data_IF_339829037350
#
_entry.id   IF_339829037350
#
_cell.length_a   1.000
_cell.length_b   1.000
_cell.length_c   1.000
_cell.angle_alpha   90.00
_cell.angle_beta   90.00
_cell.angle_gamma   90.00
#
_symmetry.space_group_name_H-M   'P 1'
#
loop_
_entity.id
_entity.type
_entity.pdbx_description
1 polymer ?
#
# COMPACT_ATOMS: atom_id res chain seq x y z
N UNK A 1 37.86 8.85 -16.77
CA UNK A 1 37.43 8.59 -15.63
C UNK A 1 37.33 9.38 -14.62
N UNK A 2 37.89 10.89 -14.67
CA UNK A 2 37.82 11.58 -13.62
C UNK A 2 36.80 12.89 -13.53
N UNK A 3 36.76 12.78 -15.40
CA UNK A 3 35.83 13.87 -15.47
C UNK A 3 33.75 13.33 -15.39
N UNK A 4 33.81 11.71 -15.64
CA UNK A 4 32.95 11.14 -15.86
C UNK A 4 31.91 10.44 -14.61
N UNK A 5 32.76 10.47 -13.08
CA UNK A 5 32.48 10.10 -11.83
C UNK A 5 31.71 11.96 -11.29
N UNK A 6 33.13 13.00 -12.01
CA UNK A 6 32.27 14.30 -11.31
C UNK A 6 30.45 13.82 -11.60
N UNK A 7 30.66 14.29 -13.16
CA UNK A 7 29.59 14.15 -13.96
C UNK A 7 28.32 13.57 -13.38
N UNK A 8 28.58 11.80 -13.04
CA UNK A 8 27.75 11.11 -12.33
C UNK A 8 26.87 11.82 -10.87
N UNK A 9 27.93 12.36 -10.16
CA UNK A 9 27.35 12.89 -8.99
C UNK A 9 26.92 13.99 -9.16
N UNK A 10 26.74 14.73 -9.77
CA UNK A 10 25.76 16.04 -10.21
C UNK A 10 24.91 15.45 -11.22
N UNK A 11 24.78 14.60 -11.96
CA UNK A 11 23.39 13.67 -12.74
C UNK A 11 22.58 13.66 -11.04
N UNK A 12 23.57 12.97 -10.05
CA UNK A 12 22.48 12.02 -8.50
C UNK A 12 21.91 13.24 -7.98
N UNK A 13 22.86 14.21 -7.83
CA UNK A 13 22.83 15.81 -7.22
C UNK A 13 20.68 16.15 -7.96
N UNK A 14 21.28 16.61 -9.07
CA UNK A 14 19.96 16.71 -9.94
C UNK A 14 18.99 16.26 -9.98
N UNK A 15 19.03 14.67 -10.24
CA UNK A 15 17.88 13.77 -10.49
C UNK A 15 17.40 13.24 -9.10
N UNK A 16 18.16 12.23 -8.44
CA UNK A 16 17.91 11.80 -7.35
C UNK A 16 17.52 12.71 -5.99
N UNK A 17 17.87 13.77 -5.92
CA UNK A 17 18.27 14.99 -4.73
C UNK A 17 19.44 14.29 -3.85
N UNK A 18 20.41 13.97 -4.16
CA UNK A 18 21.72 13.27 -3.11
C UNK A 18 22.62 14.33 -3.07
N UNK A 19 22.71 14.96 -1.89
CA UNK A 19 23.73 16.14 -2.00
C UNK A 19 25.14 15.17 -2.12
N UNK A 20 25.83 15.51 -3.23
CA UNK A 20 27.52 15.44 -3.53
C UNK A 20 28.49 14.76 -2.33
N UNK A 21 27.90 15.88 -1.16
CA UNK A 21 28.67 15.90 -0.41
C UNK A 21 28.80 14.77 1.07
N UNK A 22 27.11 14.32 0.72
CA UNK A 22 26.83 12.83 1.63
C UNK A 22 27.48 11.93 0.47
N UNK A 23 27.76 11.28 -0.61
CA UNK A 23 28.13 10.94 -0.93
C UNK A 23 29.73 10.85 -1.46
N UNK A 24 31.04 11.89 -1.28
CA UNK A 24 32.12 11.88 -0.48
C UNK A 24 32.20 10.80 0.46
N UNK A 25 31.49 11.61 1.65
CA UNK A 25 32.02 11.24 2.94
C UNK A 25 31.18 10.24 2.94
N UNK A 26 30.74 9.43 2.30
CA UNK A 26 30.22 7.64 2.64
C UNK A 26 30.89 7.02 1.77
N UNK A 27 31.88 7.82 0.58
CA UNK A 27 33.10 6.89 0.15
C UNK A 27 34.23 7.32 1.16
N UNK A 28 34.75 8.20 1.37
CA UNK A 28 35.75 8.34 2.46
C UNK A 28 35.79 7.35 3.79
N UNK A 29 34.55 6.98 4.16
CA UNK A 29 34.07 6.36 4.93
C UNK A 29 34.31 4.92 4.86
N UNK A 30 33.63 4.62 3.98
CA UNK A 30 34.02 2.97 3.46
C UNK A 30 35.72 2.95 2.52
N UNK A 31 36.34 3.58 1.92
CA UNK A 31 38.01 3.65 2.11
C UNK A 31 38.60 3.24 3.06
N UNK A 32 38.11 4.43 4.60
CA UNK A 32 38.69 4.22 5.54
C UNK A 32 38.96 2.60 6.18
N UNK A 33 37.12 2.01 5.66
CA UNK A 33 37.19 0.97 6.24
C UNK A 33 37.56 -0.18 5.48
N UNK A 34 37.84 -0.29 4.06
CA UNK A 34 38.50 -0.71 3.21
C UNK A 34 40.56 -0.55 3.10
N UNK A 35 40.86 0.53 3.87
CA UNK A 35 42.23 0.44 3.91
C UNK A 35 42.83 -0.54 5.34
N UNK A 36 42.01 -0.14 6.39
CA UNK A 36 42.03 -1.03 7.64
C UNK A 36 41.78 -2.96 7.50
N UNK A 37 41.31 -3.26 6.42
CA UNK A 37 41.08 -4.39 6.20
C UNK A 37 42.32 -5.36 5.30
N UNK A 38 42.44 -4.45 4.48
CA UNK A 38 43.81 -4.67 3.98
C UNK A 38 44.81 -4.67 3.77
N UNK A 39 45.47 -3.58 4.85
CA UNK A 39 46.82 -2.96 5.26
C UNK A 39 47.41 -3.61 6.78
N UNK A 40 46.15 -3.94 7.33
CA UNK A 40 46.60 -4.31 8.61
C UNK A 40 47.64 -3.33 9.46
N UNK A 41 47.74 -2.21 9.09
CA UNK A 41 48.63 -1.04 9.98
C UNK A 41 47.86 0.49 9.55
N UNK A 42 47.83 0.74 10.86
CA UNK A 42 47.31 1.98 11.39
C UNK A 42 45.50 2.36 11.88
N UNK A 43 45.35 2.37 12.56
CA UNK A 43 44.20 2.35 13.50
C UNK A 43 43.57 3.76 13.20
N UNK A 44 44.10 5.19 12.63
CA UNK A 44 44.38 6.21 12.84
C UNK A 44 44.51 6.72 11.53
N UNK A 45 43.73 6.52 10.40
CA UNK A 45 43.90 6.97 9.07
C UNK A 45 42.38 7.63 8.28
N UNK A 46 42.71 9.08 8.14
CA UNK A 46 41.94 9.81 7.15
C UNK A 46 42.79 9.35 5.58
N UNK A 47 40.91 9.34 4.94
CA UNK A 47 40.79 9.01 3.82
C UNK A 47 40.67 10.74 3.20
N UNK A 48 41.01 11.49 2.26
CA UNK A 48 40.69 12.18 1.52
C UNK A 48 40.38 12.12 0.17
N UNK A 49 39.25 12.27 -0.20
CA UNK A 49 39.04 11.81 -1.83
C UNK A 49 38.96 13.10 -2.73
N UNK A 50 39.31 13.15 -3.56
CA UNK A 50 38.85 14.51 -4.39
C UNK A 50 38.23 14.08 -5.89
N UNK A 51 37.26 14.43 -6.16
CA UNK A 51 36.08 14.20 -6.69
C UNK A 51 36.78 14.42 -8.30
N UNK A 52 36.89 16.24 -8.54
CA UNK A 52 37.49 16.70 -9.48
C UNK A 52 38.54 15.97 -10.21
N UNK A 53 39.61 15.54 -9.51
CA UNK A 53 41.12 14.88 -9.50
C UNK A 53 40.83 13.27 -10.10
N UNK A 54 39.81 13.14 -9.11
CA UNK A 54 39.64 11.70 -9.05
C UNK A 54 40.91 11.03 -8.40
N UNK A 55 41.86 11.65 -7.72
CA UNK A 55 42.64 11.02 -6.23
C UNK A 55 42.22 11.05 -4.90
N UNK A 56 42.68 10.19 -4.90
CA UNK A 56 42.74 9.28 -3.63
C UNK A 56 44.02 9.15 -2.48
N UNK A 57 43.80 10.27 -1.35
CA UNK A 57 44.68 10.22 -0.43
C UNK A 57 44.71 9.29 0.73
N UNK A 58 45.59 9.01 1.50
CA UNK A 58 45.36 7.76 2.60
C UNK A 58 46.68 8.53 3.59
N UNK A 59 46.05 9.26 4.65
CA UNK A 59 46.64 9.93 5.87
C UNK A 59 46.42 9.49 6.46
N UNK A 60 47.92 8.66 7.81
CA UNK A 60 48.29 8.60 8.71
C UNK A 60 48.05 9.57 9.59
N UNK A 61 46.83 9.38 10.75
CA UNK A 61 47.20 10.71 11.65
C UNK A 61 48.15 10.07 12.79
N UNK A 62 49.12 10.99 13.10
CA UNK A 62 50.08 10.82 14.34
C UNK A 62 49.84 11.63 15.57
N UNK A 63 49.75 11.93 16.79
CA UNK A 63 49.43 12.83 17.89
C UNK A 63 51.12 13.02 18.13
N UNK A 64 51.32 14.38 18.21
CA UNK A 64 52.79 14.91 18.48
C UNK A 64 52.87 14.98 20.02
N UNK A 65 53.59 14.34 20.49
CA UNK A 65 54.21 13.68 22.02
C UNK A 65 55.29 13.93 22.51
N UNK A 66 55.75 14.69 23.50
CA UNK A 66 56.97 14.81 24.36
C UNK A 66 57.52 12.95 24.30
N UNK A 67 57.03 12.51 24.94
CA UNK A 67 57.65 11.05 25.31
C UNK A 67 56.75 9.91 24.65
N UNK A 68 57.27 9.49 23.36
CA UNK A 68 56.72 8.43 22.46
C UNK A 68 56.41 6.99 23.31
N UNK A 69 55.30 6.51 23.18
CA UNK A 69 54.46 5.35 23.94
C UNK A 69 54.54 4.38 22.77
N UNK A 70 53.64 4.40 22.05
CA UNK A 70 53.43 4.02 20.54
C UNK A 70 53.60 4.52 19.62
N UNK A 71 54.91 4.04 18.77
CA UNK A 71 55.48 4.83 17.54
C UNK A 71 54.39 4.22 16.67
N UNK A 72 53.67 3.47 16.58
CA UNK A 72 52.31 3.76 15.50
C UNK A 72 51.76 5.01 15.46
N UNK A 73 51.07 5.39 16.53
CA UNK A 73 50.07 6.48 16.79
C UNK A 73 50.70 7.86 17.28
N UNK A 74 51.41 7.78 17.84
CA UNK A 74 52.42 8.81 18.27
C UNK A 74 53.99 9.09 17.75
N UNK A 75 54.05 10.53 17.71
CA UNK A 75 55.55 10.92 16.52
C UNK A 75 56.38 12.16 18.17
N UNK A 76 57.52 11.77 18.09
CA UNK A 76 58.29 13.01 18.82
C UNK A 76 57.77 14.46 18.30
N UNK A 77 58.05 15.65 18.74
CA UNK A 77 57.63 16.79 18.92
C UNK A 77 58.63 17.33 17.83
N UNK A 78 59.91 16.61 18.51
CA UNK A 78 61.75 16.36 17.75
C UNK A 78 61.37 16.17 15.96
N UNK A 79 61.05 15.08 15.75
CA UNK A 79 60.59 14.52 14.80
C UNK A 79 59.72 14.96 14.24
N UNK A 80 58.40 15.16 14.57
CA UNK A 80 57.47 16.26 14.00
C UNK A 80 57.78 18.25 13.42
N UNK A 81 58.83 18.69 13.79
CA UNK A 81 59.52 19.51 13.73
C UNK A 81 60.70 19.61 12.81
N UNK A 82 60.83 18.03 12.35
CA UNK A 82 61.46 18.38 11.17
C UNK A 82 61.06 18.19 10.16
N UNK A 83 59.46 17.94 10.04
CA UNK A 83 58.50 18.08 8.91
C UNK A 83 58.41 19.48 8.10
N UNK A 84 57.91 20.28 9.96
CA UNK A 84 57.59 21.66 9.51
C UNK A 84 57.63 22.10 11.50
N UNK A 85 58.58 23.49 11.33
CA UNK A 85 58.93 24.02 12.79
C UNK A 85 58.28 24.53 13.37
N UNK A 86 56.51 24.33 12.88
CA UNK A 86 55.82 24.94 14.22
C UNK A 86 54.78 24.22 14.69
N UNK A 87 55.11 22.84 14.44
CA UNK A 87 54.20 21.75 15.28
C UNK A 87 54.73 21.82 17.06
N UNK A 88 53.90 21.87 17.54
CA UNK A 88 53.51 21.62 19.47
C UNK A 88 53.77 20.09 19.83
N UNK A 89 53.86 19.87 21.10
CA UNK A 89 52.86 18.96 21.99
C UNK A 89 51.27 19.26 21.82
N UNK A 90 50.91 17.88 21.91
CA UNK A 90 49.46 18.00 21.48
C UNK A 90 48.52 18.11 20.29
N UNK A 91 49.49 18.34 18.93
CA UNK A 91 49.08 18.83 17.68
C UNK A 91 48.91 17.35 16.97
N UNK A 92 48.08 17.35 15.73
CA UNK A 92 48.18 16.23 15.02
C UNK A 92 48.87 16.11 13.29
N UNK A 93 49.77 15.27 13.70
CA UNK A 93 50.40 15.06 12.45
C UNK A 93 49.68 14.14 11.37
N UNK A 94 49.60 14.57 10.27
CA UNK A 94 48.97 13.57 8.69
C UNK A 94 50.11 13.01 7.73
N UNK A 95 50.45 12.10 7.71
CA UNK A 95 51.28 11.51 6.77
C UNK A 95 50.90 10.77 5.64
N UNK A 96 51.45 10.90 4.84
CA UNK A 96 50.83 10.34 3.18
C UNK A 96 51.35 9.03 3.68
N UNK A 97 50.48 7.80 3.71
CA UNK A 97 50.54 6.38 3.92
C UNK A 97 49.83 5.87 2.18
N UNK A 98 49.61 6.82 1.55
CA UNK A 98 48.90 6.22 0.22
C UNK A 98 49.48 4.54 -0.32
N UNK A 99 49.22 3.45 -0.79
CA UNK A 99 50.01 2.32 -0.92
C UNK A 99 49.26 2.52 -2.53
N UNK A 100 50.49 1.74 -3.33
CA UNK A 100 50.55 1.98 -4.86
C UNK A 100 49.10 1.48 -5.74
N UNK A 101 48.78 0.02 -5.15
CA UNK A 101 48.07 -0.68 -5.25
C UNK A 101 45.93 0.26 -4.56
N UNK A 102 46.41 0.54 -3.70
CA UNK A 102 44.88 1.15 -3.63
C UNK A 102 44.22 2.10 -4.06
N UNK A 103 44.46 2.74 -5.28
CA UNK A 103 43.95 2.94 -5.94
C UNK A 103 42.72 2.41 -6.81
N UNK A 104 43.06 0.83 -7.15
CA UNK A 104 41.90 0.29 -7.76
C UNK A 104 40.88 -0.62 -6.90
N UNK A 105 41.50 -0.81 -5.21
CA UNK A 105 40.41 -1.06 -4.16
C UNK A 105 39.40 0.15 -3.88
N UNK A 106 40.07 1.47 -4.08
CA UNK A 106 39.50 2.47 -3.61
C UNK A 106 38.48 2.68 -4.87
N UNK A 107 38.80 2.89 -6.24
CA UNK A 107 37.68 2.95 -7.18
C UNK A 107 36.56 1.49 -7.37
N UNK A 108 36.86 0.25 -6.84
CA UNK A 108 36.17 -0.37 -7.11
C UNK A 108 35.24 -0.12 -5.33
N UNK A 109 35.65 0.44 -4.31
CA UNK A 109 34.99 0.82 -3.39
C UNK A 109 33.70 1.70 -3.01
N UNK A 110 34.43 2.85 -4.01
CA UNK A 110 33.40 3.84 -4.53
C UNK A 110 32.29 3.16 -5.55
N UNK A 111 32.77 2.58 -6.72
CA UNK A 111 31.64 2.26 -7.00
C UNK A 111 30.43 1.71 -6.67
N UNK A 112 30.88 0.76 -5.22
CA UNK A 112 30.01 0.02 -4.16
C UNK A 112 29.22 0.72 -3.86
N UNK A 113 29.69 1.91 -3.09
CA UNK A 113 29.02 2.90 -2.17
C UNK A 113 28.55 3.88 -2.87
N UNK A 114 28.76 4.69 -4.08
CA UNK A 114 28.00 5.03 -4.79
C UNK A 114 26.55 3.96 -5.32
N UNK A 115 26.60 3.04 -5.65
CA UNK A 115 25.68 1.83 -6.39
C UNK A 115 24.61 2.27 -5.34
N UNK A 116 25.42 1.70 -3.75
CA UNK A 116 24.44 1.22 -2.65
C UNK A 116 23.54 3.02 -2.36
N UNK A 117 24.09 3.94 -2.08
CA UNK A 117 23.62 5.39 -2.05
C UNK A 117 21.87 5.70 -3.24
N UNK A 118 22.99 5.13 -4.35
CA UNK A 118 21.71 5.22 -5.40
C UNK A 118 20.38 4.84 -5.21
N UNK A 119 20.41 3.73 -4.73
CA UNK A 119 19.40 2.26 -4.69
C UNK A 119 18.76 2.57 -2.72
N UNK A 120 19.13 3.32 -2.20
CA UNK A 120 18.98 4.21 -0.68
C UNK A 120 17.90 5.13 -1.22
N UNK A 121 18.59 6.23 -2.07
CA UNK A 121 17.70 7.14 -2.49
C UNK A 121 16.33 6.97 -3.30
N UNK A 122 16.55 6.19 -4.14
CA UNK A 122 15.50 5.10 -4.65
C UNK A 122 14.18 4.57 -4.08
N UNK A 123 14.72 4.15 -2.93
CA UNK A 123 13.60 3.21 -2.30
C UNK A 123 13.32 4.42 -1.01
N UNK A 124 13.68 5.74 -1.40
CA UNK A 124 12.93 6.60 -0.25
C UNK A 124 11.95 7.52 -0.81
N UNK A 125 12.49 7.69 -2.42
CA UNK A 125 11.50 8.70 -3.22
C UNK A 125 10.16 7.22 -3.26
N UNK A 126 10.48 5.89 -3.91
CA UNK A 126 9.20 5.09 -3.99
C UNK A 126 8.51 5.07 -2.58
N UNK A 127 9.06 4.92 -1.44
CA UNK A 127 8.01 5.03 -0.33
C UNK A 127 7.49 6.08 -0.23
N UNK A 128 8.24 7.10 -0.61
CA UNK A 128 6.67 8.70 -0.33
C UNK A 128 5.95 8.43 -1.81
N UNK A 129 6.19 8.06 -2.68
CA UNK A 129 5.75 7.62 -3.98
C UNK A 129 4.27 6.82 -3.47
N UNK A 130 4.39 5.83 -2.84
CA UNK A 130 3.48 4.96 -2.85
C UNK A 130 2.56 5.22 -1.48
N UNK A 131 3.11 5.44 -0.91
CA UNK A 131 2.54 6.21 1.26
C UNK A 131 1.57 6.94 0.95
N UNK A 132 1.48 7.73 -0.02
CA UNK A 132 0.61 8.67 -0.23
C UNK A 132 -0.70 8.17 -1.19
N UNK A 133 -0.14 6.60 -1.38
CA UNK A 133 -0.85 6.04 -1.98
C UNK A 133 -2.07 4.94 -1.45
N UNK A 134 -1.59 4.69 -0.37
CA UNK A 134 -2.02 4.00 0.62
C UNK A 134 -3.85 4.00 0.29
N UNK A 135 -4.57 2.88 0.15
CA UNK A 135 -6.00 2.55 0.01
C UNK A 135 -6.32 3.52 -1.37
N UNK A 136 -5.49 3.21 -2.26
CA UNK A 136 -5.57 3.60 -3.70
C UNK A 136 -5.24 2.12 -4.63
N UNK A 137 -5.85 2.22 -6.06
CA UNK A 137 -6.26 1.22 -7.12
C UNK A 137 -5.29 1.38 -7.89
N UNK A 138 -4.62 0.11 -8.38
CA UNK A 138 -3.05 0.85 -8.96
C UNK A 138 -3.38 -0.72 -10.55
N UNK A 139 -3.14 -0.60 -11.89
CA UNK A 139 -3.09 -1.23 -12.67
C UNK A 139 -1.69 -1.63 -12.74
N UNK A 140 -1.58 -2.94 -12.07
CA UNK A 140 -0.22 -3.96 -11.98
C UNK A 140 -0.13 -5.25 -13.33
N UNK A 141 0.98 -5.66 -13.17
CA UNK A 141 1.21 -6.77 -14.20
C UNK A 141 2.21 -7.67 -13.44
N UNK A 142 1.48 -8.99 -13.04
CA UNK A 142 1.84 -10.24 -12.55
C UNK A 142 3.26 -10.62 -12.82
N UNK A 143 4.27 -10.82 -12.53
CA UNK A 143 5.56 -10.96 -13.03
C UNK A 143 5.91 -12.75 -12.85
N UNK A 144 5.74 -12.97 -11.65
CA UNK A 144 6.37 -14.44 -11.09
C UNK A 144 5.22 -14.86 -9.48
N UNK A 145 5.37 -16.05 -9.43
CA UNK A 145 4.55 -16.29 -8.42
C UNK A 145 5.10 -17.20 -7.42
N UNK A 146 5.33 -17.22 -6.07
CA UNK A 146 5.80 -17.88 -5.27
C UNK A 146 4.74 -18.61 -3.97
N UNK A 147 5.47 -19.50 -3.54
CA UNK A 147 4.02 -20.27 -2.49
C UNK A 147 3.76 -19.42 -1.63
N UNK A 148 3.89 -18.12 -1.14
CA UNK A 148 3.36 -16.96 -0.24
C UNK A 148 3.01 -16.11 -0.73
N UNK A 149 3.58 -15.88 -1.82
CA UNK A 149 3.16 -14.47 -2.69
C UNK A 149 2.92 -14.48 -4.26
N UNK A 150 1.90 -13.76 -4.84
CA UNK A 150 2.19 -13.19 -6.43
C UNK A 150 2.70 -11.98 -6.45
N UNK A 151 3.76 -11.72 -7.12
CA UNK A 151 4.48 -10.59 -7.40
C UNK A 151 3.91 -9.82 -8.65
N UNK A 152 3.60 -8.38 -8.33
CA UNK A 152 3.00 -7.55 -9.23
C UNK A 152 3.59 -6.50 -9.47
N UNK A 153 4.45 -6.34 -10.44
CA UNK A 153 5.06 -4.85 -11.04
C UNK A 153 3.99 -3.71 -11.37
N UNK A 154 4.06 -2.42 -10.35
CA UNK A 154 3.37 -1.29 -10.64
C UNK A 154 4.29 -0.38 -11.20
N UNK A 155 5.00 -0.77 -11.95
CA UNK A 155 5.90 -0.47 -13.09
C UNK A 155 7.13 0.15 -12.54
N UNK A 156 7.40 0.37 -11.51
CA UNK A 156 8.82 1.23 -10.74
C UNK A 156 9.31 0.41 -9.82
N UNK A 157 7.96 -0.98 -8.82
CA UNK A 157 8.40 -1.44 -7.62
C UNK A 157 7.40 -2.73 -8.27
N UNK A 158 7.78 -4.15 -7.38
CA UNK A 158 6.97 -5.28 -6.61
C UNK A 158 6.22 -4.72 -5.85
N UNK A 159 5.11 -5.12 -5.80
CA UNK A 159 4.32 -5.02 -4.69
C UNK A 159 3.48 -6.63 -4.72
N UNK A 160 3.17 -7.08 -3.62
CA UNK A 160 3.10 -8.18 -2.68
C UNK A 160 1.72 -8.97 -2.79
N UNK A 161 1.22 -9.54 -3.20
CA UNK A 161 -0.41 -10.20 -3.69
C UNK A 161 -0.46 -11.34 -2.47
N UNK A 162 -0.64 -11.62 -1.62
CA UNK A 162 -0.34 -12.45 -0.47
C UNK A 162 -1.67 -13.60 -0.49
N UNK A 163 -1.40 -14.78 -0.78
CA UNK A 163 -2.23 -15.99 -0.81
C UNK A 163 -3.64 -15.32 -0.22
N UNK A 164 -3.80 -15.09 0.91
CA UNK A 164 -5.33 -14.44 1.54
C UNK A 164 -6.03 -13.60 0.68
N UNK A 165 -4.81 -12.76 0.40
CA UNK A 165 -5.55 -11.32 -0.52
C UNK A 165 -6.08 -11.73 -1.72
N UNK A 166 -5.66 -12.97 -2.53
CA UNK A 166 -6.15 -13.65 -4.02
C UNK A 166 -7.24 -13.75 -3.94
N UNK A 167 -8.37 -13.33 -5.09
CA UNK A 167 -9.56 -13.95 -5.44
C UNK A 167 -9.48 -15.44 -5.73
N UNK A 168 -10.31 -16.00 -4.70
CA UNK A 168 -10.52 -17.19 -5.12
C UNK A 168 -11.00 -17.98 -6.71
N UNK A 169 -11.92 -16.77 -7.53
CA UNK A 169 -12.91 -17.44 -8.54
C UNK A 169 -11.28 -16.88 -9.80
N UNK A 170 -10.39 -16.61 -9.63
CA UNK A 170 -9.51 -15.84 -10.06
C UNK A 170 -8.00 -17.00 -10.13
N UNK A 171 -7.18 -16.78 -11.53
CA UNK A 171 -6.05 -17.27 -12.14
C UNK A 171 -5.21 -16.31 -12.14
N UNK A 172 -4.30 -15.87 -11.94
CA UNK A 172 -2.62 -15.40 -12.18
C UNK A 172 -1.94 -16.12 -13.04
N UNK A 173 -1.57 -15.62 -14.21
CA UNK A 173 -0.66 -16.00 -15.06
C UNK A 173 0.21 -15.22 -14.99
N UNK A 174 1.42 -15.26 -15.15
CA UNK A 174 2.54 -14.33 -15.66
C UNK A 174 2.09 -13.48 -16.96
N UNK A 175 2.50 -11.89 -16.85
CA UNK A 175 2.09 -11.10 -17.66
C UNK A 175 0.76 -10.89 -17.97
N UNK A 176 -0.33 -11.27 -16.90
CA UNK A 176 -1.71 -10.83 -16.68
C UNK A 176 -1.48 -9.83 -16.57
N UNK A 177 -2.34 -8.53 -16.28
CA UNK A 177 -2.75 -7.20 -16.12
C UNK A 177 -3.93 -7.60 -15.31
N UNK A 178 -3.94 -7.02 -13.96
CA UNK A 178 -4.34 -6.62 -12.88
C UNK A 178 -4.77 -5.62 -12.44
N UNK A 179 -5.99 -4.93 -11.93
CA UNK A 179 -6.04 -4.04 -10.52
C UNK A 179 -5.95 -4.50 -9.62
N UNK A 180 -5.29 -3.58 -8.46
CA UNK A 180 -4.87 -4.34 -7.19
C UNK A 180 -5.45 -3.15 -6.30
N UNK A 181 -5.50 -3.40 -4.99
CA UNK A 181 -6.05 -2.54 -3.88
C UNK A 181 -4.86 -2.37 -3.47
N UNK A 182 -3.88 -1.29 -2.93
CA UNK A 182 -2.90 -0.85 -1.99
C UNK A 182 -3.11 -0.93 -0.79
N UNK A 183 -2.95 -1.93 0.08
CA UNK A 183 -3.59 -2.32 1.18
C UNK A 183 -2.61 -1.54 2.44
N UNK A 184 -1.26 -1.47 2.21
CA UNK A 184 -0.46 -0.96 3.17
C UNK A 184 1.14 -0.91 2.48
N UNK A 185 1.75 0.09 2.77
CA UNK A 185 3.39 0.49 2.25
C UNK A 185 4.38 0.37 3.43
N UNK A 186 4.86 -0.30 3.72
CA UNK A 186 5.75 -0.71 4.36
C UNK A 186 7.21 -0.85 4.51
N UNK A 187 7.72 0.03 5.61
CA UNK A 187 9.64 0.38 5.20
C UNK A 187 10.35 -0.40 5.80
N UNK A 188 10.89 -1.76 5.21
CA UNK A 188 11.70 -2.54 5.65
C UNK A 188 13.31 -2.13 5.67
N UNK A 189 14.21 -2.99 5.95
CA UNK A 189 15.62 -2.73 5.53
C UNK A 189 16.51 -3.27 4.43
N UNK A 190 15.23 -3.86 3.59
CA UNK A 190 15.71 -4.16 1.88
C UNK A 190 14.88 -3.39 0.82
N UNK A 191 14.22 -2.05 1.95
CA UNK A 191 13.52 -1.61 0.96
C UNK A 191 11.76 -1.05 1.30
N UNK A 192 11.17 0.15 0.86
CA UNK A 192 9.67 -0.46 0.61
C UNK A 192 9.23 -1.54 -0.09
N UNK A 193 8.12 -2.43 1.15
CA UNK A 193 7.32 -3.34 0.76
C UNK A 193 5.70 -2.80 0.64
N UNK A 194 5.32 -2.93 -0.74
CA UNK A 194 4.43 -2.78 -1.12
C UNK A 194 3.05 -3.74 -0.72
N UNK A 195 2.05 -4.25 0.16
CA UNK A 195 0.61 -5.26 -0.21
C UNK A 195 -0.09 -4.70 -0.90
N UNK A 196 -0.61 -5.25 -1.89
CA UNK A 196 -1.87 -5.39 -2.39
C UNK A 196 -2.83 -6.37 -2.27
N UNK A 197 -3.98 -5.80 -2.64
CA UNK A 197 -5.51 -6.80 -2.33
C UNK A 197 -6.20 -7.03 -3.47
N UNK A 198 -6.66 -8.19 -3.74
CA UNK A 198 -7.83 -7.90 -4.92
C UNK A 198 -9.26 -8.66 -4.26
N UNK A 199 -9.24 -8.77 -2.61
CA UNK A 199 -10.26 -9.53 -2.03
C UNK A 199 -10.57 -8.37 -0.60
N UNK A 200 -9.80 -7.24 -0.63
CA UNK A 200 -10.13 -5.73 0.10
C UNK A 200 -11.42 -5.37 -0.15
N UNK A 201 -12.43 -4.67 0.65
CA UNK A 201 -13.70 -4.12 0.38
C UNK A 201 -13.45 -3.04 -0.76
N UNK A 202 -12.30 -2.31 -0.13
CA UNK A 202 -11.60 -1.11 -0.67
C UNK A 202 -11.45 -1.20 -2.77
N UNK A 203 -10.87 -2.31 -2.80
CA UNK A 203 -11.27 -2.81 -3.85
C UNK A 203 -12.36 -2.35 -4.77
N UNK A 204 -13.61 -2.84 -4.60
CA UNK A 204 -14.83 -2.67 -5.07
C UNK A 204 -15.09 -1.41 -4.74
N UNK A 205 -14.81 0.05 -3.40
CA UNK A 205 -15.16 1.25 -3.67
C UNK A 205 -14.43 2.23 -4.58
N UNK A 206 -13.40 1.99 -4.62
CA UNK A 206 -11.99 2.15 -5.79
C UNK A 206 -12.79 1.97 -7.74
N UNK A 207 -13.12 1.05 -7.41
CA UNK A 207 -14.00 1.17 -8.95
C UNK A 207 -15.03 1.16 -9.35
N UNK A 208 -15.97 1.25 -8.23
CA UNK A 208 -17.13 2.36 -8.41
C UNK A 208 -16.97 4.14 -8.71
N UNK A 209 -16.14 4.41 -7.81
CA UNK A 209 -15.21 5.91 -8.17
C UNK A 209 -14.39 6.08 -9.51
N UNK A 210 -13.96 4.79 -10.22
CA UNK A 210 -13.72 4.75 -11.43
C UNK A 210 -14.64 5.04 -12.39
N UNK A 211 -15.57 4.26 -12.33
CA UNK A 211 -16.45 3.46 -13.12
C UNK A 211 -17.62 4.69 -13.15
N UNK A 212 -18.45 5.27 -11.92
CA UNK A 212 -19.44 6.07 -11.69
C UNK A 212 -19.33 7.35 -11.37
N UNK A 213 -19.33 8.50 -12.50
CA UNK A 213 -19.12 10.12 -12.41
C UNK A 213 -19.16 10.31 -11.03
N UNK A 214 -20.58 10.32 -10.82
CA UNK A 214 -21.58 10.86 -9.60
C UNK A 214 -20.72 10.65 -8.12
N UNK A 215 -20.17 9.30 -8.05
CA UNK A 215 -19.18 9.09 -6.72
C UNK A 215 -18.20 9.60 -7.01
N UNK A 216 -17.13 10.12 -8.25
CA UNK A 216 -16.11 10.88 -7.88
C UNK A 216 -16.43 12.13 -7.45
N UNK A 217 -17.38 12.89 -8.05
CA UNK A 217 -17.69 14.22 -7.84
C UNK A 217 -18.07 14.20 -6.59
N UNK A 218 -18.71 13.11 -5.91
CA UNK A 218 -19.18 13.27 -4.21
C UNK A 218 -20.89 13.56 -4.81
N UNK A 219 -21.72 13.62 -5.56
CA UNK A 219 -22.97 13.82 -5.62
C UNK A 219 -23.58 12.52 -4.88
N UNK A 220 -23.21 11.36 -5.08
CA UNK A 220 -23.42 9.79 -4.64
C UNK A 220 -22.07 9.59 -3.69
N UNK A 221 -21.98 9.26 -2.23
CA UNK A 221 -21.56 8.53 -1.47
C UNK A 221 -21.90 7.03 -1.44
N UNK A 222 -21.07 6.22 -1.00
CA UNK A 222 -20.61 4.81 -0.75
C UNK A 222 -20.63 5.00 1.10
N UNK A 223 -21.18 4.32 1.46
CA UNK A 223 -21.69 4.85 2.88
C UNK A 223 -21.12 3.61 3.26
N UNK A 224 -21.33 2.55 3.06
CA UNK A 224 -20.69 0.87 3.67
C UNK A 224 -20.94 -0.24 2.78
N UNK A 225 -19.89 -1.06 2.48
CA UNK A 225 -19.54 -2.51 1.73
C UNK A 225 -19.51 -3.22 2.75
N UNK A 226 -20.03 -4.36 2.39
CA UNK A 226 -20.11 -5.63 2.67
C UNK A 226 -19.57 -6.47 1.60
N UNK A 227 -18.61 -7.50 1.44
CA UNK A 227 -17.90 -7.95 0.27
C UNK A 227 -17.62 -9.35 0.98
N UNK A 228 -17.96 -10.77 0.41
CA UNK A 228 -17.63 -11.64 0.04
C UNK A 228 -16.73 -12.28 -1.50
N UNK A 229 -15.53 -11.73 -0.84
CA UNK A 229 -14.50 -11.78 -2.58
C UNK A 229 -14.68 -13.08 -3.68
N UNK A 230 -15.37 -12.85 -4.55
CA UNK A 230 -15.75 -13.63 -5.78
C UNK A 230 -16.93 -14.44 -5.35
N UNK A 231 -17.62 -14.03 -5.00
CA UNK A 231 -18.87 -14.65 -5.00
C UNK A 231 -20.35 -13.36 -4.68
N UNK A 232 -20.16 -12.62 -3.90
CA UNK A 232 -21.25 -11.53 -3.47
C UNK A 232 -21.02 -10.40 -2.32
N UNK A 233 -21.07 -9.07 -2.98
CA UNK A 233 -20.87 -8.23 -2.09
C UNK A 233 -22.46 -7.26 -2.29
N UNK A 234 -22.26 -6.26 -1.36
CA UNK A 234 -23.60 -5.47 -1.06
C UNK A 234 -22.99 -4.08 -0.86
N UNK A 235 -23.86 -3.26 -1.66
CA UNK A 235 -22.70 -1.71 -1.09
C UNK A 235 -24.21 -0.92 -1.03
N UNK A 236 -24.26 0.34 -0.14
CA UNK A 236 -25.62 0.81 0.03
C UNK A 236 -24.51 2.46 -0.15
N UNK A 237 -25.33 2.78 -0.56
CA UNK A 237 -25.18 4.13 -1.24
C UNK A 237 -26.31 5.41 -1.48
N UNK A 238 -25.94 6.57 -1.26
CA UNK A 238 -26.43 7.64 -0.70
C UNK A 238 -26.64 8.98 -1.43
N UNK A 239 -27.21 9.63 -1.66
CA UNK A 239 -26.92 10.86 -2.46
C UNK A 239 -28.16 11.97 -1.54
N UNK A 240 -27.29 13.49 -1.17
CA UNK A 240 -28.56 14.11 -0.17
C UNK A 240 -29.33 14.65 -1.12
N UNK A 241 -28.98 15.12 -2.52
CA UNK A 241 -30.13 15.41 -3.51
C UNK A 241 -31.32 14.42 -3.72
N UNK A 242 -32.30 14.63 -3.22
CA UNK A 242 -33.84 13.98 -3.76
C UNK A 242 -33.87 13.73 -5.33
N UNK A 243 -32.99 14.36 -5.97
CA UNK A 243 -33.64 14.77 -7.61
C UNK A 243 -32.37 13.78 -7.97
N UNK A 244 -31.43 13.18 -7.48
CA UNK A 244 -30.45 12.64 -7.97
C UNK A 244 -30.82 10.91 -7.49
N UNK A 245 -30.94 9.79 -8.33
CA UNK A 245 -31.23 8.17 -7.67
C UNK A 245 -29.35 7.72 -7.45
N UNK A 246 -29.56 7.21 -6.31
CA UNK A 246 -28.02 7.04 -6.40
C UNK A 246 -28.21 5.74 -6.77
N UNK A 247 -29.10 5.00 -6.81
CA UNK A 247 -28.68 3.42 -7.24
C UNK A 247 -28.48 3.14 -8.77
N UNK A 248 -29.44 3.95 -9.25
CA UNK A 248 -29.78 4.25 -11.13
C UNK A 248 -28.29 4.89 -11.41
N UNK A 249 -28.25 5.87 -10.90
CA UNK A 249 -26.47 6.70 -11.03
C UNK A 249 -25.48 5.22 -10.90
N UNK A 250 -25.07 4.25 -10.17
CA UNK A 250 -24.06 2.86 -10.15
C UNK A 250 -24.70 1.86 -10.38
N UNK A 251 -25.66 1.75 -10.97
CA UNK A 251 -26.49 0.42 -12.05
C UNK A 251 -26.16 1.07 -13.36
N UNK A 252 -26.45 2.18 -13.68
CA UNK A 252 -26.13 2.99 -15.26
C UNK A 252 -27.70 2.39 -15.93
N UNK A 253 -27.25 2.54 -17.49
CA UNK A 253 -28.14 2.28 -18.19
C UNK A 253 -28.14 0.93 -18.53
N UNK A 254 -29.29 -0.13 -18.59
CA UNK A 254 -29.25 -1.27 -18.33
C UNK A 254 -28.36 -1.92 -17.64
N UNK A 255 -27.56 -1.63 -16.26
CA UNK A 255 -27.39 -2.44 -15.52
C UNK A 255 -25.78 -2.32 -16.07
N UNK A 256 -25.37 -1.50 -17.23
CA UNK A 256 -23.80 -1.45 -17.69
C UNK A 256 -22.65 -1.00 -17.27
N UNK A 257 -22.64 -0.04 -16.13
CA UNK A 257 -21.57 0.15 -14.98
C UNK A 257 -21.62 -0.45 -14.00
N UNK A 258 -22.47 -1.12 -13.55
CA UNK A 258 -22.54 -2.00 -12.74
C UNK A 258 -21.96 -3.64 -12.95
N UNK A 259 -22.17 -4.12 -14.50
CA UNK A 259 -21.81 -5.32 -15.56
C UNK A 259 -20.32 -5.25 -15.59
N UNK A 260 -19.38 -3.83 -15.85
CA UNK A 260 -18.37 -3.71 -16.09
C UNK A 260 -17.55 -3.90 -14.71
N UNK A 261 -18.02 -3.93 -13.42
CA UNK A 261 -17.50 -4.10 -12.01
C UNK A 261 -17.25 -5.43 -12.03
N UNK A 262 -18.90 -5.84 -12.09
CA UNK A 262 -18.82 -7.62 -12.40
C UNK A 262 -18.01 -8.51 -13.18
N UNK A 263 -17.70 -7.69 -14.28
CA UNK A 263 -16.41 -8.57 -15.26
C UNK A 263 -15.27 -8.32 -14.61
N UNK A 264 -14.73 -7.26 -14.32
CA UNK A 264 -13.41 -7.22 -13.12
C UNK A 264 -13.35 -7.64 -12.39
N UNK A 265 -14.25 -8.46 -11.55
CA UNK A 265 -14.40 -9.32 -10.30
C UNK A 265 -14.77 -10.45 -10.95
N UNK A 266 -14.52 -10.88 -12.15
CA UNK A 266 -15.14 -12.35 -12.59
C UNK A 266 -15.89 -12.90 -12.41
N UNK A 267 -17.36 -12.42 -11.97
CA UNK A 267 -18.58 -12.62 -11.69
C UNK A 267 -18.67 -12.21 -10.46
N UNK A 268 -18.08 -11.71 -9.58
CA UNK A 268 -18.51 -11.87 -8.20
C UNK A 268 -20.11 -10.81 -8.35
N UNK A 269 -21.21 -11.39 -7.72
CA UNK A 269 -22.21 -10.57 -7.89
C UNK A 269 -22.50 -9.35 -7.10
N UNK A 270 -22.97 -7.94 -7.33
CA UNK A 270 -23.19 -6.71 -6.44
C UNK A 270 -24.52 -6.61 -6.03
N UNK A 271 -25.04 -6.69 -5.07
CA UNK A 271 -26.07 -6.32 -4.92
C UNK A 271 -25.74 -4.16 -4.81
N UNK A 272 -26.71 -3.18 -4.72
CA UNK A 272 -26.66 -2.23 -5.00
C UNK A 272 -27.69 -1.58 -4.16
N UNK A 273 -27.81 -0.45 -3.00
CA UNK A 273 -28.78 -0.51 -2.10
C UNK A 273 -28.86 0.66 -1.61
N UNK A 274 -30.30 1.39 -1.52
CA UNK A 274 -30.17 2.90 -0.92
C UNK A 274 -30.03 2.53 0.49
N UNK A 275 -29.14 3.50 0.81
CA UNK A 275 -29.07 3.84 2.80
C UNK A 275 -30.02 4.31 2.89
N UNK A 276 -30.48 4.12 4.29
CA UNK A 276 -31.39 5.44 5.07
C UNK A 276 -30.93 5.79 6.49
N UNK A 277 -31.00 6.54 7.04
CA UNK A 277 -30.81 6.95 8.30
C UNK A 277 -32.21 5.68 9.20
N UNK A 278 -33.20 5.58 8.80
CA UNK A 278 -34.15 5.00 9.29
C UNK A 278 -33.89 3.26 9.40
N UNK A 279 -33.35 2.69 10.39
CA UNK A 279 -32.70 1.38 10.72
C UNK A 279 -34.07 0.30 10.16
N UNK A 280 -35.36 0.56 9.97
CA UNK A 280 -36.40 -0.21 9.27
C UNK A 280 -35.93 -0.05 7.88
N UNK A 281 -35.94 0.92 7.54
CA UNK A 281 -35.93 1.16 5.55
C UNK A 281 -34.91 0.59 5.15
N UNK A 282 -33.41 1.02 5.80
CA UNK A 282 -32.33 0.38 5.63
C UNK A 282 -32.07 -1.23 5.54
N UNK A 283 -32.51 -1.67 7.01
CA UNK A 283 -32.20 -3.04 7.47
C UNK A 283 -33.35 -4.02 5.84
N UNK A 284 -34.56 -3.23 5.46
CA UNK A 284 -35.57 -4.05 4.49
C UNK A 284 -34.73 -3.82 3.18
N UNK A 285 -34.07 -2.75 2.55
CA UNK A 285 -33.25 -2.29 1.55
C UNK A 285 -32.22 -3.17 1.42
N UNK A 286 -31.46 -3.54 2.71
CA UNK A 286 -30.04 -4.31 2.43
C UNK A 286 -30.53 -5.84 2.48
N UNK A 287 -31.62 -6.47 2.45
CA UNK A 287 -32.16 -7.76 1.93
C UNK A 287 -32.72 -7.81 0.60
N UNK A 288 -32.29 -6.73 -0.22
CA UNK A 288 -32.71 -7.20 -1.84
C UNK A 288 -31.96 -8.38 -2.26
N UNK A 289 -32.48 -8.93 -2.90
CA UNK A 289 -33.75 -8.87 -3.85
C UNK A 289 -34.53 -9.53 -2.98
N UNK A 290 -35.03 -9.81 -1.90
CA UNK A 290 -35.94 -10.49 -1.21
C UNK A 290 -36.99 -8.99 -0.57
N UNK A 291 -38.45 -9.23 -0.91
CA UNK A 291 -39.79 -8.03 -0.47
C UNK A 291 -39.28 -8.45 1.19
N UNK A 292 -39.35 -7.46 2.00
CA UNK A 292 -39.99 -7.48 3.53
C UNK A 292 -41.20 -6.82 3.79
N UNK A 293 -41.77 -7.27 4.38
CA UNK A 293 -43.25 -7.20 5.40
C UNK A 293 -42.87 -6.34 5.89
N UNK A 294 -42.21 -6.75 7.30
CA UNK A 294 -42.01 -5.52 8.57
C UNK A 294 -40.25 -6.03 8.80
N UNK A 295 -40.13 -5.16 9.45
CA UNK A 295 -38.91 -5.25 9.95
C UNK A 295 -39.27 -4.40 12.22
N UNK A 296 -39.20 -5.40 12.77
CA UNK A 296 -38.88 -4.87 13.98
C UNK A 296 -37.83 -4.29 14.53
N UNK A 297 -37.69 -3.17 15.28
CA UNK A 297 -35.96 -2.91 15.74
C UNK A 297 -35.92 -2.62 16.74
N UNK A 298 -34.92 -3.54 17.55
CA UNK A 298 -34.75 -3.11 19.07
C UNK A 298 -33.22 -2.63 19.19
N UNK A 299 -33.21 -1.13 19.45
CA UNK A 299 -32.49 -0.45 19.11
C UNK A 299 -31.61 -0.69 20.38
N UNK A 300 -31.55 -1.31 21.43
CA UNK A 300 -31.10 -1.25 22.91
C UNK A 300 -30.08 -2.79 22.29
N UNK A 301 -30.07 -3.37 22.13
CA UNK A 301 -29.62 -5.04 21.72
C UNK A 301 -28.94 -4.79 20.00
N UNK A 302 -29.42 -3.91 19.75
CA UNK A 302 -28.61 -3.45 17.82
C UNK A 302 -29.47 -4.92 17.32
N UNK A 303 -31.05 -5.40 17.24
CA UNK A 303 -31.00 -6.72 16.71
C UNK A 303 -33.03 -5.85 15.78
N UNK A 304 -32.26 -6.72 14.69
CA UNK A 304 -33.92 -6.29 13.95
C UNK A 304 -34.20 -7.90 13.91
N UNK A 305 -35.76 -8.04 13.95
CA UNK A 305 -36.67 -9.39 13.33
C UNK A 305 -37.75 -9.25 12.21
N UNK A 306 -37.06 -9.46 10.87
CA UNK A 306 -37.51 -9.10 9.33
C UNK A 306 -38.54 -10.11 9.15
N UNK A 307 -39.58 -10.06 8.74
CA UNK A 307 -40.47 -11.02 8.36
C UNK A 307 -40.26 -10.84 6.69
N UNK A 308 -40.56 -11.54 6.31
CA UNK A 308 -40.47 -12.24 4.83
C UNK A 308 -41.30 -12.96 4.37
N UNK A 309 -41.73 -13.04 3.34
CA UNK A 309 -43.03 -14.01 2.81
C UNK A 309 -42.21 -15.60 2.76
N UNK A 310 -43.69 -16.12 2.75
CA UNK A 310 -43.02 -17.96 3.44
C UNK A 310 -42.09 -17.93 1.74
N UNK A 311 -42.78 -17.92 0.50
CA UNK A 311 -41.81 -18.08 -0.18
C UNK A 311 -40.63 -17.55 -0.56
N UNK A 312 -40.26 -16.16 0.26
CA UNK A 312 -38.95 -16.06 0.16
C UNK A 312 -38.18 -16.18 1.16
N UNK A 313 -38.22 -16.85 2.34
CA UNK A 313 -37.44 -17.02 3.39
C UNK A 313 -36.43 -17.54 2.82
N UNK A 314 -36.45 -18.60 2.08
CA UNK A 314 -34.90 -18.97 1.63
C UNK A 314 -34.02 -18.05 0.60
N UNK A 315 -34.89 -17.02 0.17
CA UNK A 315 -34.35 -16.20 -0.85
C UNK A 315 -33.48 -15.02 -0.07
N UNK A 316 -34.31 -14.57 1.13
CA UNK A 316 -33.85 -13.68 1.89
C UNK A 316 -32.83 -13.86 2.70
N UNK A 317 -32.71 -15.42 3.31
CA UNK A 317 -31.42 -15.97 4.03
C UNK A 317 -30.42 -15.97 2.93
N UNK A 318 -30.85 -16.18 2.00
CA UNK A 318 -29.46 -16.67 0.56
C UNK A 318 -28.86 -18.27 1.10
N UNK A 319 -28.07 -18.60 -0.11
CA UNK A 319 -27.05 -19.50 -0.51
C UNK A 319 -26.21 -19.33 1.34
N UNK A 320 -26.20 -20.74 1.88
CA UNK A 320 -26.10 -21.22 3.35
C UNK A 320 -25.59 -19.17 4.40
N UNK A 321 -27.15 -18.56 4.08
CA UNK A 321 -26.99 -17.94 4.88
C UNK A 321 -26.44 -16.23 4.70
N UNK A 322 -25.67 -16.50 3.08
CA UNK A 322 -24.70 -15.38 2.66
C UNK A 322 -25.55 -13.64 2.53
N UNK A 323 -26.96 -14.17 2.29
CA UNK A 323 -27.74 -12.76 1.88
C UNK A 323 -27.73 -11.97 3.31
N UNK A 324 -28.13 -12.91 4.12
CA UNK A 324 -28.79 -11.90 5.42
C UNK A 324 -27.25 -11.75 6.27
N UNK A 325 -26.04 -11.83 6.09
CA UNK A 325 -24.94 -12.11 6.69
C UNK A 325 -24.82 -10.87 6.16
N UNK A 326 -23.99 -10.55 4.89
CA UNK A 326 -24.11 -9.65 3.83
C UNK A 326 -25.25 -8.35 4.42
N UNK A 327 -26.28 -8.35 4.69
CA UNK A 327 -26.91 -7.21 5.22
C UNK A 327 -26.72 -6.92 6.57
N UNK A 328 -26.72 -7.75 7.38
CA UNK A 328 -26.32 -7.32 8.50
C UNK A 328 -24.96 -7.02 8.78
N UNK A 329 -23.49 -7.25 8.07
CA UNK A 329 -22.50 -6.86 7.79
C UNK A 329 -22.61 -4.88 7.24
N UNK A 330 -23.45 -4.92 6.45
CA UNK A 330 -23.33 -3.70 5.38
C UNK A 330 -24.42 -2.68 6.81
N UNK A 331 -25.20 -3.15 7.35
CA UNK A 331 -26.12 -2.36 8.39
C UNK A 331 -25.72 -1.92 9.61
N UNK A 332 -24.66 -3.13 10.07
CA UNK A 332 -24.16 -3.17 11.13
C UNK A 332 -25.41 -4.04 12.19
N UNK A 333 -26.25 -3.88 11.82
CA UNK A 333 -27.20 -4.82 12.83
C UNK A 333 -27.54 -6.05 12.74
N UNK A 334 -27.71 -6.47 13.81
CA UNK A 334 -28.09 -8.45 13.54
C UNK A 334 -29.60 -8.59 13.18
N UNK A 335 -29.50 -9.61 12.00
CA UNK A 335 -30.94 -9.68 11.21
C UNK A 335 -31.16 -10.97 11.34
N UNK A 336 -32.66 -11.22 11.98
CA UNK A 336 -32.86 -12.53 12.69
C UNK A 336 -34.33 -12.30 11.25
N UNK A 337 -34.56 -13.81 10.45
CA UNK A 337 -35.28 -14.15 9.66
C UNK A 337 -36.26 -14.49 9.76
N UNK A 338 -37.85 -14.29 10.24
CA UNK A 338 -38.72 -15.35 9.54
C UNK A 338 -39.67 -15.15 8.79
N UNK A 339 -40.74 -16.15 8.40
CA UNK A 339 -41.44 -16.15 7.76
C UNK A 339 -42.97 -15.14 8.03
N UNK A 340 -43.73 -15.05 7.46
CA UNK A 340 -45.29 -14.67 7.82
C UNK A 340 -46.01 -15.54 8.46
N UNK A 341 -45.73 -16.85 8.21
CA UNK A 341 -46.45 -17.86 8.77
C UNK A 341 -45.59 -17.96 10.38
N UNK A 342 -44.41 -17.92 10.33
CA UNK A 342 -43.85 -18.21 11.86
C UNK A 342 -44.13 -16.71 12.32
N UNK A 343 -43.99 -15.73 12.06
CA UNK A 343 -44.35 -14.21 13.04
C UNK A 343 -45.37 -14.58 13.47
N UNK A 344 -46.57 -15.00 12.84
CA UNK A 344 -48.23 -14.96 13.25
C UNK A 344 -48.10 -15.87 14.20
N UNK A 345 -47.90 -17.14 14.19
CA UNK A 345 -47.56 -17.62 15.51
C UNK A 345 -47.18 -17.37 16.82
N UNK A 346 -45.91 -16.24 16.46
CA UNK A 346 -45.68 -15.59 17.90
C UNK A 346 -46.18 -14.55 18.14
N UNK A 347 -47.69 -13.73 17.34
CA UNK A 347 -48.21 -12.65 17.41
C UNK A 347 -47.01 -11.41 17.06
N UNK A 348 -46.04 -11.72 16.11
CA UNK A 348 -45.31 -10.44 15.98
C UNK A 348 -45.91 -9.61 14.74
N UNK A 349 -47.12 -10.60 14.01
CA UNK A 349 -47.65 -10.13 12.88
C UNK A 349 -49.18 -9.98 12.80
N UNK A 350 -49.66 -8.87 12.96
CA UNK A 350 -51.75 -9.23 12.63
C UNK A 350 -52.24 -9.04 11.38
N UNK A 351 -53.58 -9.69 11.48
CA UNK A 351 -53.81 -9.29 9.94
C UNK A 351 -54.07 -8.57 9.18
N UNK A 352 -53.37 -7.15 10.02
CA UNK A 352 -54.18 -5.75 9.16
C UNK A 352 -52.12 -5.20 8.79
N UNK A 353 -51.37 -5.97 9.09
CA UNK A 353 -50.06 -5.64 8.67
C UNK A 353 -49.66 -6.25 7.40
N UNK A 354 -50.42 -7.25 7.01
CA UNK A 354 -49.86 -7.83 5.30
C UNK A 354 -50.00 -6.91 4.50
N UNK A 355 -51.01 -5.52 4.53
CA UNK A 355 -51.18 -4.22 4.05
C UNK A 355 -50.10 -3.70 3.59
N UNK A 356 -49.07 -3.38 4.43
CA UNK A 356 -47.63 -2.59 4.15
C UNK A 356 -46.53 -2.85 3.55
N UNK A 357 -46.79 -3.42 2.21
CA UNK A 357 -45.63 -4.00 1.54
C UNK A 357 -44.49 -2.77 1.22
N UNK A 358 -43.26 -2.48 1.13
CA UNK A 358 -42.89 -1.66 1.40
C UNK A 358 -42.39 -1.69 -0.55
N UNK A 359 -43.02 -0.82 -0.64
CA UNK A 359 -42.75 -0.28 -2.05
C UNK A 359 -41.70 -0.49 -3.02
N UNK A 360 -41.23 -1.44 -3.43
CA UNK A 360 -39.86 -1.71 -4.29
C UNK A 360 -40.81 -1.14 -5.71
N UNK A 361 -40.67 0.17 -6.00
CA UNK A 361 -40.34 0.41 -7.72
C UNK A 361 -39.48 -0.90 -8.58
N UNK A 362 -40.70 -2.06 -9.02
CA UNK A 362 -39.50 -2.91 -9.62
C UNK A 362 -39.73 -2.39 -10.85
N UNK A 363 -38.43 -2.16 -11.65
CA UNK A 363 -38.73 -2.04 -13.09
C UNK A 363 -38.74 -2.98 -13.84
N UNK A 364 -39.94 -4.15 -13.49
CA UNK A 364 -40.20 -5.30 -14.83
C UNK A 364 -41.32 -4.84 -15.02
N UNK A 365 -41.51 -4.06 -16.36
CA UNK A 365 -42.65 -4.33 -17.28
C UNK A 365 -42.05 -3.31 -18.76
N UNK A 366 -41.41 -3.93 -19.47
CA UNK A 366 -41.64 -3.47 -21.54
C UNK A 366 -40.49 -4.15 -21.79
N UNK A 367 -40.62 -5.30 -22.25
CA UNK A 367 -40.28 -5.88 -23.06
C UNK A 367 -41.29 -6.76 -23.79
N UNK A 368 -41.95 -6.29 -24.91
CA UNK A 368 -42.18 -7.07 -26.15
C UNK A 368 -41.15 -6.59 -27.21
#
# INVERSE_FOLDING_TARGET
MSTELLDALLVLESEKGISKDIIIDAIEAALISAYKRNFNQAQNVRVSFNPEVGTIQVLARKDVVDNVFDPRLEISVEEARQINPNYQDGDVLEIEVTPKDFGRIAAQTAKQVVTQRVREAERGVIYSEFSDREEDIMVGIVQRQDARFIYVSLGKVEALLPVSEQMPNEQYKPHDRIRVFITKVEKTTKGPQIYVSRTHPGLLKRLFEMEVPEIYDGTVEIRSVAREAGDRSKISVYAENTDVDPVGSCVGPKGQRVQRIVDELKGEKIDIVRWSNDPVEYVANALSPSQVVKVLVDEEEKATTVVVPDHQLSLAIGKRGQNARLAAKLTGWKIDIKSESDAKQLGIVTEEDSVIAFGFDSVEDEIE
#
